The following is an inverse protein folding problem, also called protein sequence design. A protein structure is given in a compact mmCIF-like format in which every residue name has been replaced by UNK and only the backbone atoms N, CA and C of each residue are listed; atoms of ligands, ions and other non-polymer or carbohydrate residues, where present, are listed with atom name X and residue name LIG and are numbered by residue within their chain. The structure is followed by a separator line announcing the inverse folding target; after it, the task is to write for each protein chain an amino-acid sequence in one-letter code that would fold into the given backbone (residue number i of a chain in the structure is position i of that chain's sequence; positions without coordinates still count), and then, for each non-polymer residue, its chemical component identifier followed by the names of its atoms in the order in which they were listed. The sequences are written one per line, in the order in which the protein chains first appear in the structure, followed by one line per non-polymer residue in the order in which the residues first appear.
data_IF_844438426858
#
_entry.id   IF_844438426858
#
_cell.length_a   1.000
_cell.length_b   1.000
_cell.length_c   1.000
_cell.angle_alpha   90.00
_cell.angle_beta   90.00
_cell.angle_gamma   90.00
#
_symmetry.space_group_name_H-M   'P 1'
#
loop_
_entity.id
_entity.type
_entity.pdbx_description
1 polymer ?
#
# COMPACT_ATOMS: atom_id res chain seq x y z
N UNK A 1 42.87 10.30 36.91
CA UNK A 1 42.96 11.19 35.73
C UNK A 1 41.27 11.01 34.89
N UNK A 2 40.69 12.08 34.35
CA UNK A 2 39.36 12.02 33.96
C UNK A 2 40.03 11.53 32.14
N UNK A 3 38.93 10.76 32.10
CA UNK A 3 39.33 9.95 30.59
C UNK A 3 38.46 11.54 29.92
N UNK A 4 39.41 11.33 28.42
CA UNK A 4 38.89 12.08 27.82
C UNK A 4 37.57 11.42 27.07
N UNK A 5 36.75 12.49 26.49
CA UNK A 5 35.25 11.90 26.26
C UNK A 5 35.22 12.81 24.79
N UNK A 6 34.51 12.37 23.60
CA UNK A 6 33.89 13.52 22.32
C UNK A 6 32.78 12.61 22.24
N UNK A 7 32.11 14.25 21.51
CA UNK A 7 30.83 13.70 21.29
C UNK A 7 30.47 13.22 19.44
N UNK A 8 29.79 12.27 19.33
CA UNK A 8 29.74 11.97 17.80
C UNK A 8 28.49 11.74 17.15
N UNK A 9 28.01 12.34 16.61
CA UNK A 9 26.72 12.44 15.56
C UNK A 9 26.73 12.67 14.21
N UNK A 10 25.61 12.84 13.60
CA UNK A 10 25.88 12.54 12.14
C UNK A 10 26.69 14.11 11.56
N UNK A 11 26.10 14.86 12.09
CA UNK A 11 27.24 16.12 11.79
C UNK A 11 28.86 16.29 12.20
N UNK A 12 28.94 15.62 13.36
CA UNK A 12 30.40 14.78 13.72
C UNK A 12 30.86 13.81 13.63
N UNK A 13 31.21 13.06 12.84
CA UNK A 13 31.30 11.50 12.91
C UNK A 13 32.87 11.46 13.26
N UNK A 14 33.16 10.53 13.20
CA UNK A 14 34.18 9.63 13.77
C UNK A 14 34.56 7.92 13.57
N UNK A 15 35.92 7.80 13.12
CA UNK A 15 36.21 6.72 12.15
C UNK A 15 35.92 5.56 13.22
N UNK A 16 36.29 5.80 14.41
CA UNK A 16 36.29 4.48 15.49
C UNK A 16 34.84 4.58 15.81
N UNK A 17 33.92 4.57 15.58
CA UNK A 17 32.26 5.17 15.79
C UNK A 17 31.52 4.70 14.68
N UNK A 18 30.92 3.26 14.83
CA UNK A 18 30.23 2.76 13.72
C UNK A 18 28.89 3.59 13.50
N UNK A 19 28.76 4.27 12.21
CA UNK A 19 27.36 4.81 12.34
C UNK A 19 26.00 5.10 12.66
N UNK A 20 25.83 3.28 13.10
CA UNK A 20 24.36 2.64 13.25
C UNK A 20 24.38 2.80 14.82
N UNK A 21 25.48 3.49 15.86
CA UNK A 21 25.40 3.98 17.02
C UNK A 21 24.52 5.04 17.01
N UNK A 22 24.63 5.88 15.79
CA UNK A 22 24.06 7.26 16.17
C UNK A 22 22.92 7.88 14.94
N UNK A 23 22.87 7.16 13.99
CA UNK A 23 21.96 7.03 12.48
C UNK A 23 21.89 5.98 12.50
N UNK A 24 20.19 5.63 12.42
CA UNK A 24 19.78 4.62 11.61
C UNK A 24 18.55 4.64 10.75
N UNK A 25 17.82 3.99 10.15
CA UNK A 25 16.73 4.19 9.13
C UNK A 25 15.68 2.99 8.81
N UNK A 26 14.58 3.32 8.96
CA UNK A 26 13.39 2.38 9.14
C UNK A 26 12.74 2.27 7.85
N UNK A 27 11.82 1.06 7.57
CA UNK A 27 11.38 1.41 6.42
C UNK A 27 9.96 0.46 6.65
N UNK A 28 8.68 1.57 5.79
CA UNK A 28 7.18 1.06 5.57
C UNK A 28 7.29 0.61 4.09
N UNK A 29 7.05 -0.31 4.19
CA UNK A 29 7.07 -1.04 2.91
C UNK A 29 5.68 -2.19 2.42
N UNK A 30 4.49 -1.49 1.54
CA UNK A 30 3.84 -2.04 0.88
C UNK A 30 3.67 -2.68 -0.28
N UNK A 31 3.56 -4.10 -0.40
CA UNK A 31 3.64 -4.88 -1.42
C UNK A 31 2.22 -5.18 -1.96
N UNK A 32 2.67 -5.32 -3.21
CA UNK A 32 1.33 -6.05 -3.94
C UNK A 32 1.66 -7.03 -5.15
N UNK A 33 0.73 -8.11 -4.57
CA UNK A 33 0.70 -8.99 -5.47
C UNK A 33 -0.55 -9.67 -5.79
N UNK A 34 -0.89 -10.59 -7.13
CA UNK A 34 -2.33 -10.79 -7.58
C UNK A 34 -2.83 -10.20 -8.72
N UNK A 35 -2.13 -8.88 -9.22
CA UNK A 35 -2.32 -8.71 -11.03
C UNK A 35 -1.60 -8.96 -12.02
N UNK A 36 -0.66 -10.20 -12.00
CA UNK A 36 -0.12 -10.12 -13.02
C UNK A 36 1.06 -8.79 -13.32
N UNK A 37 1.21 -8.65 -15.39
CA UNK A 37 1.65 -7.93 -15.25
C UNK A 37 1.63 -6.09 -14.73
N UNK A 38 0.39 -6.34 -14.25
CA UNK A 38 -0.40 -5.14 -13.80
C UNK A 38 0.16 -4.66 -12.29
N UNK A 39 0.35 -5.34 -11.93
CA UNK A 39 0.84 -5.84 -10.32
C UNK A 39 1.58 -3.89 -9.96
N UNK A 40 1.10 -3.29 -8.99
CA UNK A 40 1.30 -2.27 -9.10
C UNK A 40 3.03 -2.37 -8.84
N UNK A 41 4.04 -1.18 -8.43
CA UNK A 41 5.40 -1.01 -7.25
C UNK A 41 4.82 -0.92 -6.53
N UNK A 42 5.94 -1.42 -5.81
CA UNK A 42 5.99 -1.39 -4.36
C UNK A 42 5.69 -0.17 -3.67
N UNK A 43 4.88 0.44 -2.24
CA UNK A 43 5.28 1.54 -2.17
C UNK A 43 5.91 1.80 -0.82
N UNK A 44 7.10 2.59 -0.69
CA UNK A 44 8.32 2.57 0.34
C UNK A 44 8.33 3.91 0.66
N UNK A 45 8.23 3.58 2.18
CA UNK A 45 8.34 5.18 3.12
C UNK A 45 9.17 4.92 3.93
N UNK A 46 10.46 6.49 4.02
CA UNK A 46 11.22 5.52 5.25
C UNK A 46 11.49 6.79 6.18
N UNK A 47 11.97 6.53 7.25
CA UNK A 47 12.23 7.54 8.61
C UNK A 47 13.35 7.61 9.09
N UNK A 48 14.16 8.67 9.01
CA UNK A 48 15.41 8.76 9.91
C UNK A 48 15.43 8.99 11.05
N UNK A 49 16.19 7.94 12.03
CA UNK A 49 16.64 8.02 13.23
C UNK A 49 17.96 8.41 13.60
N UNK A 50 18.11 9.80 14.25
CA UNK A 50 19.09 9.94 14.67
C UNK A 50 19.06 10.57 16.37
N UNK A 51 20.82 10.26 16.88
CA UNK A 51 21.23 10.72 18.19
C UNK A 51 22.16 11.15 18.25
N UNK A 52 22.74 11.47 19.74
CA UNK A 52 24.40 11.77 19.96
C UNK A 52 24.67 10.84 20.68
N UNK A 53 25.93 10.59 20.51
CA UNK A 53 26.42 9.47 21.37
C UNK A 53 27.58 10.15 22.11
N UNK A 54 27.99 10.12 23.30
CA UNK A 54 29.34 9.80 24.33
C UNK A 54 30.34 8.87 23.66
N UNK A 55 31.73 8.82 23.36
CA UNK A 55 32.64 7.69 23.24
C UNK A 55 34.25 8.13 23.77
N UNK A 56 34.89 7.15 23.72
CA UNK A 56 36.59 7.24 23.85
C UNK A 56 37.05 7.82 22.37
N UNK A 57 37.56 8.86 22.44
CA UNK A 57 38.48 9.37 21.64
C UNK A 57 39.98 8.15 20.71
N UNK A 58 39.97 7.25 21.76
CA UNK A 58 41.32 6.95 21.85
C UNK A 58 40.97 5.25 21.14
N UNK A 59 39.73 5.12 21.67
CA UNK A 59 39.03 3.50 21.10
C UNK A 59 37.54 3.36 20.75
N UNK A 60 37.04 4.15 20.27
CA UNK A 60 35.61 4.48 20.29
C UNK A 60 34.52 3.64 20.86
N UNK A 61 35.11 3.04 22.04
CA UNK A 61 33.84 2.60 22.23
C UNK A 61 33.37 3.56 23.21
N UNK A 62 31.50 3.27 22.89
CA UNK A 62 30.63 4.02 23.30
C UNK A 62 30.30 4.05 24.93
N UNK A 63 29.97 5.41 25.69
CA UNK A 63 29.88 5.59 26.96
C UNK A 63 28.59 5.79 27.33
N UNK A 64 27.92 4.47 27.35
CA UNK A 64 26.36 4.68 28.13
C UNK A 64 26.35 5.41 28.94
N UNK A 65 24.81 6.52 28.69
CA UNK A 65 24.46 7.35 29.41
C UNK A 65 25.61 8.66 29.88
N UNK A 66 26.56 8.65 28.37
CA UNK A 66 27.94 9.72 28.71
C UNK A 66 26.89 11.02 28.52
N UNK A 67 27.88 12.13 28.87
CA UNK A 67 27.54 13.34 29.03
C UNK A 67 26.97 14.04 27.61
N UNK A 68 27.11 13.42 26.38
CA UNK A 68 26.34 13.96 25.20
C UNK A 68 25.41 13.31 24.91
N UNK A 69 24.92 12.01 25.19
CA UNK A 69 24.07 11.06 24.56
C UNK A 69 23.03 11.52 24.81
N UNK A 70 22.11 11.35 23.72
CA UNK A 70 20.80 11.84 23.44
C UNK A 70 19.90 10.57 23.09
N UNK A 71 18.44 10.46 23.55
CA UNK A 71 17.18 9.69 23.28
C UNK A 71 17.46 9.89 21.49
N UNK A 72 16.76 8.30 20.58
CA UNK A 72 16.60 8.72 19.65
C UNK A 72 15.20 9.61 19.13
N UNK A 73 15.83 10.28 17.68
CA UNK A 73 14.88 11.39 17.62
C UNK A 73 14.69 11.12 16.15
N UNK A 74 13.63 10.87 15.83
CA UNK A 74 13.24 10.45 13.84
C UNK A 74 12.61 12.04 13.62
N UNK A 75 12.97 11.85 12.43
CA UNK A 75 12.70 13.34 11.47
C UNK A 75 11.13 13.27 10.56
N UNK A 76 10.23 12.08 11.38
CA UNK A 76 8.87 11.73 11.10
C UNK A 76 8.18 11.25 12.75
N UNK A 77 6.81 11.44 12.84
CA UNK A 77 6.50 10.93 13.82
C UNK A 77 5.88 9.74 13.64
N UNK A 78 5.74 9.27 12.32
CA UNK A 78 4.30 8.08 11.78
C UNK A 78 4.91 7.97 10.24
N UNK A 79 4.92 6.76 9.44
CA UNK A 79 4.38 6.88 8.23
C UNK A 79 3.20 7.02 8.13
N UNK A 80 3.20 7.12 7.05
CA UNK A 80 1.91 7.90 5.90
C UNK A 80 0.77 6.97 5.64
N UNK A 81 -0.72 7.07 5.28
CA UNK A 81 -1.11 6.14 4.76
C UNK A 81 -1.25 5.87 3.45
N UNK A 82 -1.21 4.75 3.08
CA UNK A 82 -1.24 4.66 1.45
C UNK A 82 -2.72 4.11 1.07
N UNK A 83 -2.84 4.81 0.02
CA UNK A 83 -4.07 4.67 -0.53
C UNK A 83 -3.39 3.45 -1.34
N UNK A 84 -4.25 2.44 -1.75
CA UNK A 84 -4.08 1.43 -2.73
C UNK A 84 -4.11 1.48 -3.97
N UNK A 85 -3.30 1.35 -5.46
CA UNK A 85 -3.57 1.89 -6.59
C UNK A 85 -5.08 0.78 -7.08
N UNK A 86 -5.99 1.82 -8.23
CA UNK A 86 -6.48 1.01 -8.86
C UNK A 86 -6.17 0.43 -9.67
N UNK A 87 -6.22 -0.91 -10.19
CA UNK A 87 -5.86 -2.11 -11.10
C UNK A 87 -7.05 -2.35 -11.92
N UNK A 88 -7.54 -1.73 -13.40
CA UNK A 88 -8.37 -2.64 -14.24
C UNK A 88 -8.13 -3.82 -14.47
N UNK A 89 -9.48 -4.29 -14.19
CA UNK A 89 -10.21 -5.68 -14.29
C UNK A 89 -9.67 -6.63 -12.83
N UNK A 90 -9.07 -5.81 -11.87
CA UNK A 90 -9.10 -6.55 -10.76
C UNK A 90 -9.32 -5.71 -9.10
N UNK A 91 -9.74 -5.86 -8.65
CA UNK A 91 -10.42 -5.80 -7.06
C UNK A 91 -9.20 -5.87 -6.04
N UNK A 92 -8.76 -5.05 -5.31
CA UNK A 92 -7.43 -5.72 -3.70
C UNK A 92 -8.55 -5.46 -2.98
N UNK A 93 -8.05 -6.58 -1.34
CA UNK A 93 -8.68 -6.97 -0.39
C UNK A 93 -8.68 -6.05 0.46
N UNK A 94 -8.02 -4.64 0.17
CA UNK A 94 -7.93 -3.28 0.88
C UNK A 94 -7.77 -2.22 0.53
N UNK A 95 -8.40 -0.91 0.77
CA UNK A 95 -8.43 -0.26 -0.02
C UNK A 95 -7.42 0.95 0.60
N UNK A 96 -6.91 0.81 1.38
CA UNK A 96 -6.35 1.56 2.59
C UNK A 96 -4.98 0.79 3.35
N UNK A 97 -3.61 0.99 3.31
CA UNK A 97 -3.56 0.74 4.06
C UNK A 97 -2.77 2.19 5.93
N UNK A 98 -3.01 1.79 6.33
CA UNK A 98 -2.75 3.42 7.68
C UNK A 98 -1.75 3.23 7.95
N UNK A 99 -1.03 4.70 7.88
CA UNK A 99 -0.28 5.14 8.63
C UNK A 99 0.37 4.20 9.66
N UNK A 100 1.55 4.39 10.18
CA UNK A 100 2.22 3.60 11.80
C UNK A 100 2.88 4.17 12.20
N UNK A 101 3.09 4.48 13.42
CA UNK A 101 4.03 4.92 14.21
C UNK A 101 4.82 3.81 14.98
N UNK A 102 6.61 3.91 14.62
CA UNK A 102 7.25 2.47 14.45
C UNK A 102 8.60 2.88 14.87
N UNK A 103 9.15 2.31 15.30
CA UNK A 103 10.39 2.41 15.72
C UNK A 103 11.71 0.83 15.04
N UNK A 104 10.74 0.29 14.62
CA UNK A 104 11.19 -1.02 14.14
C UNK A 104 10.57 -0.67 12.25
N UNK A 105 11.40 -1.52 11.12
CA UNK A 105 11.00 -1.49 9.77
C UNK A 105 9.63 -2.63 9.81
N UNK A 106 8.61 -2.10 8.66
CA UNK A 106 7.47 -3.00 8.87
C UNK A 106 7.04 -3.35 7.30
N UNK A 107 6.86 -4.45 6.56
CA UNK A 107 5.97 -5.03 5.70
C UNK A 107 5.01 -5.08 5.91
N UNK A 108 3.80 -5.11 4.87
CA UNK A 108 2.48 -5.09 4.64
C UNK A 108 2.19 -5.64 3.35
N UNK A 109 1.16 -6.71 2.89
CA UNK A 109 0.98 -7.20 1.50
C UNK A 109 -0.76 -6.39 1.17
N UNK A 110 -0.78 -5.95 0.11
CA UNK A 110 -1.97 -6.34 -0.62
C UNK A 110 -2.30 -7.05 -1.68
N UNK A 111 -3.28 -7.79 -1.41
CA UNK A 111 -3.55 -8.59 -3.08
C UNK A 111 -4.93 -8.42 -3.66
N UNK A 112 -4.56 -8.41 -5.22
CA UNK A 112 -5.35 -7.97 -6.12
C UNK A 112 -6.15 -9.84 -6.42
N UNK A 113 -7.04 -9.23 -6.67
CA UNK A 113 -8.00 -11.06 -7.49
C UNK A 113 -8.62 -10.50 -8.52
N UNK A 114 -8.55 -11.29 -9.85
CA UNK A 114 -9.51 -10.72 -11.35
C UNK A 114 -10.73 -10.49 -10.62
N UNK A 115 -11.53 -9.67 -10.89
CA UNK A 115 -12.42 -9.16 -11.42
C UNK A 115 -13.16 -10.29 -11.77
N UNK A 116 -14.83 -10.37 -11.24
CA UNK A 116 -16.16 -11.65 -11.92
C UNK A 116 -16.14 -10.87 -13.69
N UNK A 117 -16.64 -12.11 -14.27
CA UNK A 117 -17.22 -11.77 -15.59
C UNK A 117 -18.75 -12.53 -16.03
N UNK A 118 -19.44 -11.97 -16.64
CA UNK A 118 -20.48 -12.67 -16.61
C UNK A 118 -20.49 -13.69 -18.14
N UNK A 119 -21.35 -14.55 -17.51
CA UNK A 119 -20.60 -15.83 -18.04
C UNK A 119 -22.73 -16.36 -19.13
N UNK A 120 -22.44 -16.03 -20.47
CA UNK A 120 -23.68 -16.04 -21.14
C UNK A 120 -24.61 -17.61 -21.20
N UNK A 121 -25.31 -18.43 -21.18
CA UNK A 121 -25.97 -19.68 -21.46
C UNK A 121 -27.15 -19.96 -21.55
N UNK A 122 -27.33 -20.64 -21.98
CA UNK A 122 -28.76 -21.40 -23.05
C UNK A 122 -29.70 -21.92 -22.01
N UNK A 123 -30.96 -22.35 -22.44
CA UNK A 123 -31.86 -22.66 -21.34
C UNK A 123 -31.44 -23.92 -20.46
N UNK A 124 -30.92 -24.97 -20.68
CA UNK A 124 -29.93 -25.74 -20.34
C UNK A 124 -28.65 -25.80 -19.44
N UNK A 125 -28.27 -24.52 -19.03
CA UNK A 125 -27.33 -23.89 -18.66
C UNK A 125 -25.74 -24.12 -18.93
N UNK A 126 -25.74 -24.44 -20.53
CA UNK A 126 -24.48 -24.61 -21.37
C UNK A 126 -23.80 -23.19 -21.30
N UNK A 127 -22.75 -22.92 -21.31
CA UNK A 127 -21.69 -21.54 -22.00
C UNK A 127 -21.91 -21.42 -23.04
N UNK A 128 -22.30 -20.15 -23.79
CA UNK A 128 -22.16 -19.58 -25.10
C UNK A 128 -20.90 -19.33 -25.15
N UNK A 129 -20.32 -20.42 -26.11
CA UNK A 129 -18.80 -19.98 -26.51
C UNK A 129 -18.33 -18.82 -27.41
N UNK A 130 -19.46 -18.49 -28.11
CA UNK A 130 -19.14 -17.47 -29.13
C UNK A 130 -19.48 -15.87 -28.76
N UNK A 131 -19.93 -15.61 -27.88
CA UNK A 131 -20.39 -14.51 -26.64
C UNK A 131 -19.60 -13.95 -25.93
N UNK A 132 -19.42 -12.64 -26.18
CA UNK A 132 -18.62 -11.90 -25.29
C UNK A 132 -18.96 -11.87 -23.97
N UNK A 133 -17.85 -12.02 -22.95
CA UNK A 133 -18.04 -12.48 -21.65
C UNK A 133 -17.99 -10.71 -20.83
N UNK A 134 -18.96 -10.39 -20.67
CA UNK A 134 -18.07 -8.77 -20.13
C UNK A 134 -17.37 -8.77 -18.82
N UNK A 135 -16.74 -8.21 -18.43
CA UNK A 135 -16.05 -7.64 -16.80
C UNK A 135 -16.46 -7.05 -16.13
N UNK A 136 -16.19 -7.30 -15.01
CA UNK A 136 -17.15 -6.11 -14.16
C UNK A 136 -15.25 -5.60 -13.95
N UNK A 137 -16.11 -4.03 -14.53
CA UNK A 137 -14.91 -2.98 -14.41
C UNK A 137 -14.60 -2.45 -12.98
N UNK A 138 -13.25 -2.38 -12.71
CA UNK A 138 -12.95 -1.94 -11.22
C UNK A 138 -13.18 -0.33 -11.12
N UNK A 139 -14.23 -0.17 -9.76
CA UNK A 139 -14.03 1.26 -9.49
C UNK A 139 -12.93 2.28 -9.46
N UNK A 140 -13.03 3.34 -10.34
CA UNK A 140 -12.20 4.32 -10.62
C UNK A 140 -11.47 5.02 -8.80
N UNK A 141 -12.29 4.97 -8.09
CA UNK A 141 -11.93 5.42 -6.83
C UNK A 141 -11.83 4.55 -6.00
N UNK A 142 -12.15 3.08 -5.98
CA UNK A 142 -12.29 2.32 -4.82
C UNK A 142 -11.60 0.91 -5.45
N UNK A 143 -10.04 0.51 -4.65
CA UNK A 143 -9.53 -0.54 -5.52
C UNK A 143 -10.40 -1.63 -4.69
N UNK A 144 -11.49 -1.62 -3.94
CA UNK A 144 -11.71 -2.89 -3.49
C UNK A 144 -13.38 -3.06 -3.96
N UNK A 145 -13.56 -2.34 -5.35
CA UNK A 145 -14.83 -2.68 -5.64
C UNK A 145 -15.03 -2.63 -6.41
N UNK A 146 -16.05 -3.59 -7.83
CA UNK A 146 -16.60 -2.89 -9.21
C UNK A 146 -17.54 -1.81 -9.06
N UNK A 147 -17.37 -1.02 -10.43
CA UNK A 147 -18.68 0.13 -10.84
C UNK A 147 -19.93 -0.81 -11.00
N UNK A 148 -21.13 -0.12 -10.08
CA UNK A 148 -22.23 -0.71 -10.42
C UNK A 148 -23.04 -0.30 -11.68
N UNK A 149 -23.34 -1.17 -12.56
CA UNK A 149 -23.92 -0.98 -13.88
C UNK A 149 -24.50 -2.32 -14.01
N UNK A 150 -25.62 -2.30 -15.48
CA UNK A 150 -26.11 -3.74 -15.76
C UNK A 150 -25.25 -3.62 -16.78
N UNK A 151 -24.28 -4.89 -16.89
CA UNK A 151 -23.88 -5.47 -18.00
C UNK A 151 -24.63 -6.67 -18.96
N UNK A 152 -24.62 -5.92 -19.58
CA UNK A 152 -25.28 -6.96 -20.94
C UNK A 152 -24.69 -7.04 -21.60
N UNK A 153 -24.30 -8.82 -21.82
CA UNK A 153 -23.92 -9.69 -22.91
C UNK A 153 -24.75 -9.18 -23.95
N UNK A 154 -24.30 -9.28 -25.35
CA UNK A 154 -24.73 -9.12 -26.90
C UNK A 154 -24.78 -10.70 -27.61
N UNK A 155 -25.87 -11.37 -27.48
CA UNK A 155 -25.80 -13.00 -28.52
C UNK A 155 -26.62 -11.97 -29.43
N UNK A 156 -26.08 -12.40 -30.61
CA UNK A 156 -26.54 -12.48 -31.88
C UNK A 156 -28.19 -12.87 -32.05
N UNK A 157 -28.93 -12.03 -32.49
CA UNK A 157 -30.21 -12.73 -32.55
C UNK A 157 -31.20 -12.39 -31.36
N UNK A 158 -30.56 -12.55 -30.23
CA UNK A 158 -31.34 -12.16 -28.78
C UNK A 158 -31.50 -10.93 -29.10
N UNK A 159 -33.21 -10.58 -27.93
CA UNK A 159 -32.52 -8.85 -27.34
C UNK A 159 -32.93 -9.17 -26.05
N UNK A 160 -31.97 -8.63 -24.96
CA UNK A 160 -32.74 -8.44 -23.81
C UNK A 160 -33.87 -7.32 -23.60
N UNK A 161 -34.48 -8.07 -22.80
CA UNK A 161 -35.82 -7.12 -22.79
C UNK A 161 -35.93 -7.16 -21.22
N UNK A 162 -34.87 -6.59 -20.91
CA UNK A 162 -34.87 -5.25 -19.47
C UNK A 162 -35.52 -4.78 -19.12
N UNK A 163 -37.02 -5.12 -18.43
CA UNK A 163 -38.16 -4.23 -18.03
C UNK A 163 -37.58 -4.22 -16.59
N UNK A 164 -36.90 -3.06 -16.19
CA UNK A 164 -36.89 -2.29 -15.07
C UNK A 164 -38.39 -2.16 -14.55
N UNK A 165 -38.24 -3.44 -13.44
CA UNK A 165 -39.94 -3.37 -12.30
C UNK A 165 -40.03 -1.90 -11.90
N UNK A 166 -40.75 -1.16 -12.67
CA UNK A 166 -41.36 0.52 -12.12
C UNK A 166 -42.19 -0.19 -10.97
N UNK A 167 -41.68 0.09 -9.85
CA UNK A 167 -41.82 0.33 -8.80
C UNK A 167 -43.16 1.64 -9.23
N UNK A 168 -44.14 1.63 -9.02
CA UNK A 168 -44.89 2.43 -8.53
C UNK A 168 -44.67 3.94 -8.05
N UNK A 169 -44.15 4.57 -8.58
CA UNK A 169 -43.53 6.04 -8.17
C UNK A 169 -42.56 6.70 -9.11
N UNK A 170 -42.66 7.46 -9.75
CA UNK A 170 -42.10 7.85 -11.42
C UNK A 170 -40.65 7.74 -10.64
N UNK A 171 -39.40 7.87 -11.79
CA UNK A 171 -38.30 8.77 -11.78
C UNK A 171 -38.38 9.19 -13.15
N UNK A 172 -38.27 10.77 -13.37
CA UNK A 172 -37.46 12.17 -13.89
C UNK A 172 -36.24 12.14 -13.59
N UNK A 173 -35.61 11.34 -14.63
CA UNK A 173 -34.32 11.86 -14.21
C UNK A 173 -33.46 11.77 -16.44
N UNK A 174 -32.86 13.32 -16.34
CA UNK A 174 -32.84 13.43 -17.58
C UNK A 174 -31.65 12.79 -18.26
N UNK A 175 -31.18 12.54 -19.43
CA UNK A 175 -30.35 12.30 -20.08
C UNK A 175 -28.87 13.75 -19.40
#
# INVERSE_FOLDING_TARGET
MKMPIIRVDADHPNELVDPSAYSRQINFVVKYDGAGELTPKDNVQTIDFKRTVTASPITGKIIEDGKYTTPWQSDQESFSDVVVPVVPGYHADKKMINGIKSVDSIEKTVNYAPNGRIIPVDPDNKELKDVKQPIYKTSATDATQVESGILLPKVKGYNCNYYARRSRQGYQGNL
#
